data_IF_746742643590
#
_entry.id   IF_746742643590
#
_cell.length_a   1.000
_cell.length_b   1.000
_cell.length_c   1.000
_cell.angle_alpha   90.00
_cell.angle_beta   90.00
_cell.angle_gamma   90.00
#
_symmetry.space_group_name_H-M   'P 1'
#
loop_
_entity.id
_entity.type
_entity.pdbx_description
1 polymer ?
#
# COMPACT_ATOMS: atom_id res chain seq x y z
N UNK A 1 12.65 -8.02 -25.97
CA UNK A 1 13.00 -6.87 -25.89
C UNK A 1 12.82 -6.76 -24.49
N UNK A 2 13.56 -6.97 -23.62
CA UNK A 2 13.73 -7.06 -22.14
C UNK A 2 13.38 -5.33 -21.79
N UNK A 3 12.13 -4.91 -20.94
CA UNK A 3 12.18 -3.63 -20.82
C UNK A 3 13.39 -3.27 -19.35
N UNK A 4 14.10 -1.76 -19.95
CA UNK A 4 14.67 -1.58 -18.82
C UNK A 4 14.46 -1.19 -17.58
N UNK A 5 15.05 -1.89 -16.77
CA UNK A 5 15.21 -1.55 -15.05
C UNK A 5 14.68 -0.41 -15.03
N UNK A 6 13.64 0.09 -14.34
CA UNK A 6 12.88 0.72 -14.05
C UNK A 6 13.53 1.71 -13.02
N UNK A 7 15.09 2.51 -13.36
CA UNK A 7 15.96 3.32 -12.52
C UNK A 7 15.24 4.76 -13.02
N UNK A 8 15.13 5.33 -11.37
CA UNK A 8 14.64 6.69 -10.90
C UNK A 8 15.92 6.98 -11.16
N UNK A 9 15.96 7.83 -12.27
CA UNK A 9 17.80 8.41 -12.80
C UNK A 9 18.28 9.85 -11.92
N UNK A 10 17.11 10.64 -11.60
CA UNK A 10 17.30 11.47 -10.61
C UNK A 10 17.60 11.66 -9.12
N UNK A 11 17.32 10.56 -8.38
CA UNK A 11 17.06 10.04 -7.19
C UNK A 11 18.60 9.27 -7.30
N UNK A 12 19.16 9.16 -7.97
CA UNK A 12 20.39 7.84 -7.89
C UNK A 12 21.51 8.55 -7.38
N UNK A 13 21.70 9.91 -7.42
CA UNK A 13 23.00 10.44 -7.02
C UNK A 13 22.65 10.63 -4.95
N UNK A 14 21.11 10.78 -4.64
CA UNK A 14 21.04 10.58 -3.03
C UNK A 14 20.54 9.38 -2.95
N UNK A 15 20.35 8.73 -3.36
CA UNK A 15 19.53 6.70 -2.98
C UNK A 15 20.84 5.97 -3.21
N UNK A 16 21.65 6.11 -4.03
CA UNK A 16 22.56 5.51 -4.79
C UNK A 16 24.41 5.20 -3.69
N UNK A 17 25.01 4.37 -3.61
CA UNK A 17 26.70 4.62 -2.85
C UNK A 17 26.60 4.70 -1.34
N UNK A 18 25.38 4.36 -0.52
CA UNK A 18 25.48 4.55 0.53
C UNK A 18 24.61 5.93 1.26
N UNK A 19 24.40 6.92 0.01
CA UNK A 19 24.39 8.07 0.42
C UNK A 19 22.54 8.36 0.98
N UNK A 20 21.75 7.37 0.71
CA UNK A 20 20.58 6.91 1.65
C UNK A 20 20.93 6.72 2.95
N UNK A 21 21.13 5.36 3.41
CA UNK A 21 21.63 5.17 4.99
C UNK A 21 22.47 6.34 5.61
N UNK A 22 23.89 7.25 5.04
CA UNK A 22 24.29 8.33 5.52
C UNK A 22 22.94 9.38 5.62
N UNK A 23 22.06 9.65 4.63
CA UNK A 23 20.98 10.79 4.65
C UNK A 23 20.31 10.25 6.23
N UNK A 24 19.67 8.91 6.19
CA UNK A 24 19.11 8.14 6.60
C UNK A 24 19.72 8.42 8.46
N UNK A 25 20.69 8.47 9.14
CA UNK A 25 21.15 8.48 9.81
C UNK A 25 21.65 9.94 10.34
N UNK A 26 21.60 10.56 9.38
CA UNK A 26 21.86 12.23 9.73
C UNK A 26 20.43 12.64 10.10
N UNK A 27 19.37 12.52 9.41
CA UNK A 27 18.08 13.03 10.01
C UNK A 27 17.32 12.23 11.37
N UNK A 28 17.49 10.96 11.36
CA UNK A 28 17.01 10.17 12.26
C UNK A 28 15.59 9.62 12.30
N UNK A 29 15.24 9.42 10.74
CA UNK A 29 13.78 9.37 10.52
C UNK A 29 13.99 7.96 9.77
N UNK A 30 12.43 7.60 9.90
CA UNK A 30 12.49 6.02 8.82
C UNK A 30 12.58 6.42 7.36
N UNK A 31 13.12 5.23 6.85
CA UNK A 31 13.24 5.24 5.74
C UNK A 31 12.36 6.30 4.48
N UNK A 32 10.77 5.40 5.12
CA UNK A 32 9.62 6.54 4.01
C UNK A 32 9.67 7.73 4.60
N UNK A 33 9.94 8.88 5.53
CA UNK A 33 10.38 10.06 6.09
C UNK A 33 12.27 10.40 5.22
N UNK A 34 12.53 9.46 5.25
CA UNK A 34 13.96 9.87 4.77
C UNK A 34 13.88 10.09 2.91
N UNK A 35 13.06 9.22 2.31
CA UNK A 35 12.65 9.08 0.81
C UNK A 35 11.69 10.80 0.77
N UNK A 36 11.10 10.98 1.52
CA UNK A 36 10.54 11.88 1.10
C UNK A 36 11.03 13.56 1.56
N UNK A 37 12.16 13.43 2.77
CA UNK A 37 12.93 14.14 2.77
C UNK A 37 14.08 14.59 1.80
N UNK A 38 14.69 13.38 0.89
CA UNK A 38 15.84 13.33 -0.70
C UNK A 38 14.59 14.14 -1.39
N UNK A 39 13.54 13.97 -1.64
CA UNK A 39 12.71 14.35 -2.55
C UNK A 39 11.94 15.84 -2.45
N UNK A 40 11.37 15.76 -1.14
CA UNK A 40 10.88 17.25 -1.32
C UNK A 40 12.36 18.46 -1.21
N UNK A 41 13.10 17.56 -0.06
CA UNK A 41 14.12 18.82 0.68
C UNK A 41 15.34 19.20 -0.24
N UNK A 42 15.62 17.95 -0.58
CA UNK A 42 17.36 17.96 -1.53
C UNK A 42 16.87 18.33 -2.62
N UNK A 43 15.63 17.72 -3.23
CA UNK A 43 15.74 17.59 -4.86
C UNK A 43 14.73 18.61 -5.34
N UNK A 44 13.89 18.83 -4.11
CA UNK A 44 12.58 20.38 -4.62
C UNK A 44 11.33 19.47 -5.73
N UNK A 45 11.59 18.31 -5.48
CA UNK A 45 10.07 17.44 -6.07
C UNK A 45 8.75 17.79 -5.37
N UNK A 46 7.89 18.14 -5.63
CA UNK A 46 6.65 18.08 -4.59
C UNK A 46 6.62 16.98 -4.43
N UNK A 47 5.37 16.00 -3.39
CA UNK A 47 4.68 15.28 -3.31
C UNK A 47 3.09 14.99 -4.07
N UNK A 48 2.76 14.79 -5.02
CA UNK A 48 1.64 14.42 -5.24
C UNK A 48 1.01 13.45 -4.47
N UNK A 49 -0.40 13.97 -3.81
CA UNK A 49 -0.95 13.60 -2.57
C UNK A 49 -2.17 12.67 -3.75
N UNK A 50 -2.04 11.51 -3.50
CA UNK A 50 -3.56 10.21 -4.44
C UNK A 50 -4.57 10.36 -2.93
N UNK A 51 -6.02 10.16 -2.84
CA UNK A 51 -6.50 9.45 -2.28
C UNK A 51 -6.73 7.61 -2.21
N UNK A 52 -6.16 7.50 -3.08
CA UNK A 52 -6.21 5.76 -3.53
C UNK A 52 -5.20 5.05 -3.11
N UNK A 53 -4.54 5.46 -2.06
CA UNK A 53 -2.76 4.63 -1.31
C UNK A 53 -3.72 4.78 -0.01
N UNK A 54 -3.91 3.24 0.67
CA UNK A 54 -4.41 3.27 2.17
C UNK A 54 -3.53 2.28 2.53
N UNK A 55 -3.66 3.19 4.02
CA UNK A 55 -2.63 2.46 5.47
C UNK A 55 -3.05 1.83 6.53
N UNK A 56 -2.80 0.95 7.07
CA UNK A 56 -3.34 0.37 8.32
C UNK A 56 -3.76 1.51 9.69
N UNK A 57 -2.94 2.76 9.27
CA UNK A 57 -3.00 4.23 10.30
C UNK A 57 -4.21 5.07 9.88
N UNK A 58 -4.73 4.47 9.15
CA UNK A 58 -6.10 5.41 9.48
C UNK A 58 -7.12 4.49 8.94
N UNK A 59 -8.46 4.77 9.14
CA UNK A 59 -9.79 4.20 9.35
C UNK A 59 -10.19 3.28 7.78
N UNK A 60 -9.66 2.20 7.82
CA UNK A 60 -9.92 1.26 6.81
C UNK A 60 -11.18 0.41 6.23
N UNK A 61 -12.21 1.08 7.40
CA UNK A 61 -13.52 0.65 7.37
C UNK A 61 -14.19 1.95 6.28
N UNK A 62 -13.32 2.86 6.42
CA UNK A 62 -14.46 3.82 5.50
C UNK A 62 -13.86 4.01 3.82
N UNK A 63 -13.22 3.33 3.59
CA UNK A 63 -13.59 2.63 2.21
C UNK A 63 -14.53 1.76 1.51
N UNK A 64 -15.37 2.65 0.65
CA UNK A 64 -16.56 2.07 0.09
C UNK A 64 -16.19 1.01 -0.62
N UNK A 65 -16.71 -0.53 -0.33
CA UNK A 65 -16.27 -1.72 -0.50
C UNK A 65 -16.46 -1.46 -2.57
N UNK A 66 -17.87 -0.55 -3.04
CA UNK A 66 -18.36 -0.52 -4.71
C UNK A 66 -17.12 0.30 -5.34
N UNK A 67 -15.83 0.95 -4.53
CA UNK A 67 -14.50 1.81 -5.00
C UNK A 67 -13.52 0.68 -4.96
N UNK A 68 -13.60 -0.76 -4.30
CA UNK A 68 -12.40 -1.32 -3.74
C UNK A 68 -11.15 -1.62 -5.23
N UNK A 69 -11.98 -1.48 -6.55
CA UNK A 69 -11.54 -1.48 -8.08
C UNK A 69 -11.02 -0.21 -8.08
N UNK A 70 -10.83 0.93 -7.98
CA UNK A 70 -10.30 1.85 -8.17
C UNK A 70 -9.08 2.17 -7.13
N UNK A 71 -8.75 1.68 -6.09
CA UNK A 71 -7.96 1.62 -4.93
C UNK A 71 -6.65 1.09 -5.63
N UNK A 72 -5.89 1.83 -5.12
CA UNK A 72 -4.01 1.00 -5.77
C UNK A 72 -3.39 0.34 -4.63
N UNK A 73 -3.57 0.99 -3.54
CA UNK A 73 -2.93 0.42 -2.57
C UNK A 73 -4.37 0.27 -1.20
N UNK A 74 -3.94 -1.25 -0.39
CA UNK A 74 -4.90 -1.41 1.17
C UNK A 74 -4.14 -2.18 1.82
N UNK A 75 -4.08 -1.99 3.04
CA UNK A 75 -3.05 -2.59 4.34
C UNK A 75 -4.25 -3.62 5.09
N UNK A 76 -3.50 -3.73 5.93
CA UNK A 76 -4.44 -4.89 7.56
C UNK A 76 -3.34 -4.49 8.77
N UNK A 77 -3.82 -4.28 9.09
CA UNK A 77 -2.74 -4.51 10.72
C UNK A 77 -3.78 -3.94 12.25
N UNK A 78 -3.02 -3.26 12.94
CA UNK A 78 -3.44 -2.91 14.48
C UNK A 78 -3.56 -1.24 14.03
N UNK A 79 -4.77 -0.70 14.55
CA UNK A 79 -4.92 0.24 14.92
C UNK A 79 -5.94 0.86 16.14
N UNK A 80 -5.28 1.61 16.99
CA UNK A 80 -6.13 2.26 18.31
C UNK A 80 -5.89 0.49 18.68
N UNK A 81 -5.34 -0.54 18.72
CA UNK A 81 -5.35 -1.65 19.25
C UNK A 81 -6.59 -2.35 18.49
N UNK A 82 -7.21 -2.13 17.57
CA UNK A 82 -8.23 -2.71 17.32
C UNK A 82 -7.70 -3.35 15.87
N UNK A 83 -8.32 -4.64 15.42
CA UNK A 83 -7.94 -5.25 14.13
C UNK A 83 -9.05 -4.18 12.97
N UNK A 84 -7.43 -3.49 11.84
CA UNK A 84 -8.24 -2.46 11.00
C UNK A 84 -8.28 -3.33 9.82
N UNK A 85 -9.13 -3.42 9.10
CA UNK A 85 -9.20 -4.08 7.61
C UNK A 85 -10.49 -3.13 6.73
N UNK A 86 -10.30 -3.34 5.59
CA UNK A 86 -11.13 -2.87 4.64
C UNK A 86 -12.51 -3.76 4.97
N UNK A 87 -13.77 -3.29 4.86
CA UNK A 87 -15.57 -3.98 5.37
C UNK A 87 -15.38 -4.27 3.94
N UNK A 88 -15.26 -5.34 3.78
CA UNK A 88 -16.04 -6.26 2.70
C UNK A 88 -16.71 -7.87 3.49
N UNK A 89 -17.79 -7.89 2.65
CA UNK A 89 -18.57 -9.29 2.88
C UNK A 89 -18.07 -9.97 2.12
N UNK A 90 -17.48 -10.92 2.41
CA UNK A 90 -16.49 -11.83 1.32
C UNK A 90 -16.91 -13.47 1.87
N UNK A 91 -16.17 -14.28 0.91
CA UNK A 91 -16.38 -15.83 0.76
C UNK A 91 -15.65 -16.61 2.01
N UNK A 92 -15.30 -16.12 2.97
CA UNK A 92 -14.06 -15.95 3.81
C UNK A 92 -14.61 -15.64 4.77
N UNK A 93 -14.58 -16.87 6.08
CA UNK A 93 -14.98 -16.17 7.71
C UNK A 93 -13.77 -15.39 8.09
N UNK A 94 -13.88 -14.24 9.28
CA UNK A 94 -12.72 -13.47 9.61
C UNK A 94 -11.44 -14.14 10.19
N UNK A 95 -12.46 -15.34 10.51
CA UNK A 95 -10.92 -16.07 11.20
C UNK A 95 -9.84 -16.77 9.36
N UNK A 96 -10.66 -17.22 8.36
CA UNK A 96 -10.03 -17.79 7.10
C UNK A 96 -8.99 -17.03 6.97
N UNK A 97 -9.52 -15.59 7.16
CA UNK A 97 -9.36 -14.28 5.74
C UNK A 97 -8.97 -12.92 7.11
N UNK A 98 -8.26 -13.12 7.85
CA UNK A 98 -8.33 -11.62 9.04
C UNK A 98 -7.62 -10.56 8.46
N UNK A 99 -6.92 -10.65 7.03
CA UNK A 99 -6.78 -9.20 6.02
C UNK A 99 -8.00 -9.16 5.46
N UNK A 100 -8.58 -9.53 4.85
CA UNK A 100 -9.69 -9.55 4.43
C UNK A 100 -9.22 -9.87 2.59
N UNK A 101 -8.00 -9.87 2.61
CA UNK A 101 -7.32 -9.81 0.89
C UNK A 101 -8.01 -10.92 -0.42
N UNK A 102 -8.17 -11.95 0.61
CA UNK A 102 -8.63 -13.55 0.15
C UNK A 102 -10.25 -12.66 -0.54
N UNK A 103 -11.01 -12.39 0.49
CA UNK A 103 -12.17 -11.51 0.13
C UNK A 103 -12.18 -10.31 -0.62
N UNK A 104 -11.18 -9.75 -0.59
CA UNK A 104 -10.69 -8.62 -1.92
C UNK A 104 -10.65 -8.93 -3.03
N UNK A 105 -9.39 -10.02 -3.14
CA UNK A 105 -9.30 -11.01 -4.25
C UNK A 105 -10.28 -11.23 -5.07
N UNK A 106 -11.00 -12.18 -4.43
CA UNK A 106 -11.91 -12.79 -5.29
C UNK A 106 -13.66 -11.87 -5.46
N UNK A 107 -13.47 -10.61 -4.92
CA UNK A 107 -14.36 -9.52 -5.25
C UNK A 107 -13.52 -8.83 -6.97
N UNK A 108 -12.47 -8.49 -6.66
CA UNK A 108 -12.35 -8.38 -8.00
C UNK A 108 -11.82 -8.75 -8.78
N UNK A 109 -11.40 -10.03 -9.00
CA UNK A 109 -11.35 -11.59 -10.03
C UNK A 109 -12.20 -12.78 -9.27
N UNK A 110 -13.27 -12.53 -9.44
CA UNK A 110 -14.24 -13.72 -9.38
C UNK A 110 -13.95 -15.09 -9.79
N UNK A 111 -13.65 -15.01 -11.26
CA UNK A 111 -13.04 -16.19 -11.92
C UNK A 111 -12.06 -17.07 -11.53
N UNK A 112 -11.20 -16.54 -10.50
CA UNK A 112 -10.23 -17.12 -9.56
C UNK A 112 -10.43 -18.53 -9.52
N UNK A 113 -9.97 -19.56 -9.92
CA UNK A 113 -10.13 -21.23 -9.10
C UNK A 113 -10.60 -21.46 -7.86
N UNK A 114 -9.99 -20.76 -7.04
CA UNK A 114 -9.77 -21.09 -5.56
C UNK A 114 -11.15 -20.40 -4.69
N UNK A 115 -11.72 -19.29 -5.60
CA UNK A 115 -12.19 -18.45 -4.78
C UNK A 115 -13.74 -19.18 -4.86
N UNK A 116 -14.50 -18.80 -4.31
CA UNK A 116 -16.00 -19.56 -3.75
C UNK A 116 -16.88 -19.68 -4.59
N UNK A 117 -17.25 -20.32 -5.22
CA UNK A 117 -18.07 -20.21 -6.57
C UNK A 117 -19.71 -19.84 -5.88
N UNK A 118 -19.82 -19.78 -4.64
CA UNK A 118 -21.41 -19.18 -3.99
C UNK A 118 -21.44 -17.67 -3.60
N UNK A 119 -20.05 -17.41 -3.42
CA UNK A 119 -19.69 -16.14 -2.78
C UNK A 119 -20.73 -15.11 -3.59
N UNK A 120 -22.04 -14.83 -3.03
CA UNK A 120 -23.27 -13.39 -3.47
C UNK A 120 -22.21 -12.23 -2.93
N UNK A 121 -21.21 -11.49 -4.35
CA UNK A 121 -20.75 -10.25 -3.77
C UNK A 121 -22.14 -9.07 -4.08
#
# INVERSE_FOLDING_TARGET
MGQPPLTVPWALPSCSGGHFMSTAERIRLPDDCTIGYIVEALLGVPLIRSGLFHSHLENLQQVPTTELHEQVTLSYGMFENKRNAVHIKGPFSVEADPSRFRSVHCHLYPDTPWCPRTAIF
#
